data_IF_539987182795
#
_entry.id   IF_539987182795
#
_cell.length_a   1.000
_cell.length_b   1.000
_cell.length_c   1.000
_cell.angle_alpha   90.00
_cell.angle_beta   90.00
_cell.angle_gamma   90.00
#
_symmetry.space_group_name_H-M   'P 1'
#
loop_
_entity.id
_entity.type
_entity.pdbx_description
1 polymer ?
#
# COMPACT_ATOMS: atom_id res chain seq x y z
N UNK A 1 -49.81 -42.06 5.80
CA UNK A 1 -48.31 -42.19 5.43
C UNK A 1 -48.29 -40.21 5.38
N UNK A 2 -47.65 -39.25 6.44
CA UNK A 2 -47.35 -38.26 6.87
C UNK A 2 -46.32 -37.91 6.36
N UNK A 3 -45.77 -36.81 5.00
CA UNK A 3 -44.38 -36.55 4.88
C UNK A 3 -44.09 -35.46 5.68
N UNK A 4 -43.17 -36.09 6.09
CA UNK A 4 -42.03 -34.63 6.98
C UNK A 4 -40.62 -34.45 5.79
N UNK A 5 -41.41 -33.53 5.51
CA UNK A 5 -40.47 -32.17 4.78
C UNK A 5 -39.49 -31.36 5.40
N UNK A 6 -38.44 -32.39 4.96
CA UNK A 6 -37.23 -31.95 5.34
C UNK A 6 -37.10 -29.95 5.05
N UNK A 7 -36.96 -29.53 6.26
CA UNK A 7 -36.36 -28.42 6.43
C UNK A 7 -35.37 -27.46 7.00
N UNK A 8 -34.03 -28.38 6.81
CA UNK A 8 -32.97 -28.31 7.03
C UNK A 8 -31.90 -27.51 6.14
N UNK A 9 -32.07 -27.20 5.00
CA UNK A 9 -31.27 -26.92 4.53
C UNK A 9 -31.55 -25.82 3.63
N UNK A 10 -31.61 -24.81 4.01
CA UNK A 10 -31.06 -23.72 2.93
C UNK A 10 -30.30 -22.45 4.10
N UNK A 11 -30.31 -22.63 5.62
CA UNK A 11 -29.55 -21.72 6.27
C UNK A 11 -27.73 -20.93 6.03
N UNK A 12 -27.10 -22.34 5.51
CA UNK A 12 -26.07 -21.95 5.26
C UNK A 12 -25.46 -20.84 3.98
N UNK A 13 -26.45 -20.84 2.94
CA UNK A 13 -26.09 -20.16 1.82
C UNK A 13 -26.45 -18.14 1.95
N UNK A 14 -27.19 -18.18 3.21
CA UNK A 14 -26.63 -16.20 3.84
C UNK A 14 -26.21 -15.83 4.13
N UNK A 15 -24.91 -16.20 4.91
CA UNK A 15 -24.21 -16.12 5.26
C UNK A 15 -23.02 -15.92 4.22
N UNK A 16 -22.94 -15.89 2.68
CA UNK A 16 -22.14 -15.60 1.98
C UNK A 16 -22.25 -13.60 1.24
N UNK A 17 -22.90 -13.04 1.79
CA UNK A 17 -23.36 -11.92 1.92
C UNK A 17 -22.61 -10.73 2.34
N UNK A 18 -21.97 -11.03 3.31
CA UNK A 18 -21.00 -10.40 3.52
C UNK A 18 -19.66 -9.51 2.20
N UNK A 19 -19.47 -10.17 1.82
CA UNK A 19 -18.21 -10.54 1.32
C UNK A 19 -17.93 -9.13 0.27
N UNK A 20 -18.95 -9.31 -0.61
CA UNK A 20 -19.38 -7.72 -1.82
C UNK A 20 -19.73 -6.69 -1.12
N UNK A 21 -20.31 -6.40 -0.14
CA UNK A 21 -19.73 -4.89 0.77
C UNK A 21 -18.29 -4.45 1.36
N UNK A 22 -17.84 -5.71 1.38
CA UNK A 22 -16.51 -5.35 1.87
C UNK A 22 -15.34 -5.37 0.40
N UNK A 23 -15.56 -5.82 -0.76
CA UNK A 23 -14.80 -5.41 -2.09
C UNK A 23 -15.38 -3.83 -2.11
N UNK A 24 -16.78 -3.53 -2.04
CA UNK A 24 -16.57 -1.86 -2.23
C UNK A 24 -15.36 -1.01 -1.74
N UNK A 25 -15.47 -0.83 -0.41
CA UNK A 25 -14.67 -0.60 0.67
C UNK A 25 -13.21 -0.61 0.38
N UNK A 26 -12.82 -1.94 0.22
CA UNK A 26 -11.71 -1.62 -0.13
C UNK A 26 -11.17 -1.14 -2.22
N UNK A 27 -12.13 -0.80 -3.31
CA UNK A 27 -12.17 -0.23 -4.07
C UNK A 27 -12.17 1.11 -4.08
N UNK A 28 -12.96 1.90 -2.55
CA UNK A 28 -13.17 3.16 -2.43
C UNK A 28 -11.81 3.72 -1.65
N UNK A 29 -10.95 2.93 -0.93
CA UNK A 29 -9.87 2.86 -0.20
C UNK A 29 -9.01 2.75 -1.24
N UNK A 30 -8.71 2.25 -2.57
CA UNK A 30 -8.02 2.09 -3.27
C UNK A 30 -7.69 3.27 -4.30
N UNK A 31 -8.96 3.82 -4.63
CA UNK A 31 -9.60 4.98 -5.09
C UNK A 31 -9.08 6.45 -4.40
N UNK A 32 -9.35 6.47 -3.38
CA UNK A 32 -8.56 7.39 -2.17
C UNK A 32 -7.10 7.72 -2.36
N UNK A 33 -6.27 6.49 -2.18
CA UNK A 33 -5.23 6.29 -2.42
C UNK A 33 -4.82 7.26 -3.68
N UNK A 34 -4.76 6.63 -4.62
CA UNK A 34 -4.91 7.17 -5.77
C UNK A 34 -4.96 8.69 -5.82
N UNK A 35 -6.51 9.16 -5.50
CA UNK A 35 -6.39 10.62 -5.41
C UNK A 35 -5.66 11.24 -4.21
N UNK A 36 -5.15 11.26 -3.28
CA UNK A 36 -3.94 11.56 -2.78
C UNK A 36 -2.58 11.93 -3.16
N UNK A 37 -2.12 10.84 -4.18
CA UNK A 37 -1.36 10.79 -4.95
C UNK A 37 -1.35 11.71 -5.95
N UNK A 38 -2.24 12.00 -6.68
CA UNK A 38 -3.13 12.96 -7.60
C UNK A 38 -2.45 14.44 -7.29
N UNK A 39 -3.41 14.64 -5.97
CA UNK A 39 -3.41 15.37 -5.41
C UNK A 39 -1.94 16.46 -4.63
N UNK A 40 -1.29 15.04 -4.32
CA UNK A 40 -0.06 15.46 -3.90
C UNK A 40 0.79 16.11 -5.19
N UNK A 41 1.00 15.16 -6.10
CA UNK A 41 1.70 15.65 -7.62
C UNK A 41 1.28 17.04 -7.99
N UNK A 42 -0.18 17.72 -8.12
CA UNK A 42 -0.63 18.90 -8.21
C UNK A 42 0.34 20.06 -7.74
N UNK A 43 0.21 19.79 -6.21
CA UNK A 43 0.54 20.61 -5.54
C UNK A 43 1.92 20.63 -5.23
N UNK A 44 3.03 19.73 -5.55
CA UNK A 44 4.38 19.86 -5.26
C UNK A 44 5.16 19.89 -6.38
N UNK A 45 4.62 20.05 -7.41
CA UNK A 45 5.40 19.98 -9.22
C UNK A 45 6.30 21.59 -8.96
N UNK A 46 5.39 22.29 -8.07
CA UNK A 46 6.24 24.12 -8.63
C UNK A 46 7.60 24.26 -7.74
N UNK A 47 7.60 22.95 -6.48
CA UNK A 47 9.13 23.28 -5.95
C UNK A 47 9.95 22.99 -6.77
N UNK A 48 10.15 22.13 -7.42
CA UNK A 48 10.87 21.75 -8.14
C UNK A 48 11.20 21.57 -9.74
N UNK A 49 10.67 21.89 -9.88
CA UNK A 49 10.19 21.67 -11.39
C UNK A 49 9.93 23.17 -12.19
N UNK A 50 10.59 24.31 -11.57
CA UNK A 50 10.38 25.41 -12.34
C UNK A 50 11.17 25.55 -13.58
N UNK A 51 11.12 26.08 -14.91
CA UNK A 51 9.38 26.70 -15.56
C UNK A 51 8.74 25.44 -16.25
N UNK A 52 8.91 24.19 -16.18
CA UNK A 52 8.81 23.07 -16.72
C UNK A 52 7.54 22.16 -16.68
N UNK A 53 6.79 22.92 -15.27
CA UNK A 53 5.69 22.22 -14.71
C UNK A 53 4.32 21.60 -15.29
N UNK A 54 4.23 22.26 -16.47
CA UNK A 54 2.77 22.08 -17.41
C UNK A 54 3.49 21.33 -18.16
N UNK A 55 4.86 21.07 -18.08
CA UNK A 55 5.13 19.64 -19.11
C UNK A 55 5.42 18.40 -18.64
N UNK A 56 5.73 18.86 -17.21
CA UNK A 56 5.89 17.83 -16.44
C UNK A 56 4.38 17.26 -16.17
N UNK A 57 3.52 18.06 -15.28
CA UNK A 57 2.04 17.74 -15.20
C UNK A 57 0.97 16.77 -16.72
N UNK A 58 1.32 17.42 -17.63
CA UNK A 58 1.52 16.39 -18.86
C UNK A 58 1.40 15.11 -19.08
N UNK A 59 2.94 15.06 -18.93
CA UNK A 59 3.63 14.12 -18.77
C UNK A 59 2.93 12.97 -17.52
N UNK A 60 2.95 13.80 -16.52
CA UNK A 60 2.58 12.35 -15.47
C UNK A 60 0.92 12.29 -15.92
N UNK A 61 0.03 12.88 -16.52
CA UNK A 61 -1.47 12.87 -16.65
C UNK A 61 -1.55 11.57 -17.99
N UNK A 62 -0.47 12.01 -18.89
CA UNK A 62 -0.18 10.89 -20.16
C UNK A 62 0.17 9.75 -19.58
N UNK A 63 1.07 9.06 -18.69
CA UNK A 63 1.27 8.51 -17.63
C UNK A 63 0.57 7.68 -16.88
N UNK A 64 -1.18 8.11 -16.68
CA UNK A 64 -1.52 7.96 -16.02
C UNK A 64 -2.76 6.90 -16.44
N UNK A 65 -2.74 5.78 -15.99
CA UNK A 65 -3.87 4.75 -16.22
C UNK A 65 -5.46 4.75 -15.32
N UNK A 66 -6.13 3.76 -16.00
CA UNK A 66 -7.93 3.83 -15.36
C UNK A 66 -7.92 3.84 -14.51
N UNK A 67 -6.62 3.00 -13.65
CA UNK A 67 -6.90 3.61 -11.81
C UNK A 67 -6.26 4.76 -11.08
N UNK A 68 -5.49 5.92 -12.31
CA UNK A 68 -5.41 7.05 -11.81
C UNK A 68 -3.86 6.97 -11.12
N UNK A 69 -3.18 6.06 -11.44
CA UNK A 69 -1.80 5.80 -10.99
C UNK A 69 -1.22 6.36 -12.32
N UNK A 70 -0.09 6.90 -11.96
CA UNK A 70 1.07 7.46 -13.07
C UNK A 70 2.23 6.29 -13.31
N UNK A 71 2.18 6.12 -14.36
CA UNK A 71 3.35 5.23 -14.24
C UNK A 71 5.07 6.19 -14.36
N UNK A 72 5.89 5.90 -13.28
CA UNK A 72 6.81 6.65 -13.13
C UNK A 72 7.73 6.42 -14.36
N UNK A 73 7.64 5.31 -15.06
CA UNK A 73 8.95 5.60 -15.94
C UNK A 73 8.79 5.86 -17.47
N UNK A 74 7.14 5.86 -17.85
CA UNK A 74 6.65 6.34 -19.14
C UNK A 74 6.51 7.68 -18.97
N UNK A 75 5.84 8.89 -17.51
CA UNK A 75 5.93 9.95 -17.17
C UNK A 75 7.59 10.22 -17.46
N UNK A 76 8.81 9.85 -17.23
CA UNK A 76 10.07 9.83 -17.64
C UNK A 76 10.28 10.18 -19.31
N UNK A 77 9.87 9.05 -19.65
CA UNK A 77 10.07 9.16 -21.20
C UNK A 77 9.98 10.44 -21.77
N UNK A 78 8.59 10.71 -21.15
CA UNK A 78 7.48 11.66 -22.16
C UNK A 78 8.05 12.90 -21.63
N UNK A 79 8.64 13.18 -20.65
CA UNK A 79 9.10 14.67 -20.01
C UNK A 79 10.34 14.43 -20.66
N UNK A 80 11.40 13.82 -21.16
CA UNK A 80 13.00 13.18 -21.49
C UNK A 80 13.15 14.04 -22.72
N UNK A 81 11.87 13.28 -23.80
CA UNK A 81 12.00 13.49 -25.08
C UNK A 81 11.13 14.87 -25.63
N UNK A 82 9.99 15.49 -24.67
CA UNK A 82 9.47 16.77 -24.30
C UNK A 82 10.46 17.86 -24.00
N UNK A 83 11.55 17.65 -23.07
CA UNK A 83 12.35 18.35 -22.48
C UNK A 83 14.23 18.88 -23.89
N UNK A 84 14.38 17.22 -24.86
CA UNK A 84 15.00 17.21 -25.46
C UNK A 84 14.70 18.37 -26.50
N UNK A 85 13.32 18.45 -27.21
CA UNK A 85 12.88 19.28 -28.17
C UNK A 85 13.24 20.60 -27.56
N UNK A 86 12.81 21.03 -26.47
CA UNK A 86 12.54 22.37 -25.82
C UNK A 86 14.57 23.16 -25.60
N UNK A 87 15.23 22.27 -25.21
CA UNK A 87 16.17 22.99 -24.95
C UNK A 87 17.61 22.45 -26.00
N UNK A 88 17.21 21.78 -27.56
CA UNK A 88 17.83 21.67 -28.53
C UNK A 88 18.36 23.22 -29.07
N UNK A 89 17.61 23.96 -28.38
CA UNK A 89 17.77 25.42 -29.55
C UNK A 89 18.10 26.64 -28.55
N UNK A 90 18.65 25.95 -27.58
CA UNK A 90 18.80 27.29 -25.84
C UNK A 90 20.54 27.06 -25.86
N UNK A 91 21.00 28.18 -26.42
CA UNK A 91 22.10 28.61 -26.53
C UNK A 91 23.55 27.72 -26.51
N UNK A 92 24.74 27.66 -26.70
CA UNK A 92 25.97 27.20 -27.63
C UNK A 92 26.84 26.91 -26.26
N UNK A 93 26.53 27.23 -25.18
CA UNK A 93 27.00 27.45 -23.80
C UNK A 93 26.41 26.73 -22.77
N UNK A 94 25.34 26.50 -23.08
CA UNK A 94 23.95 25.82 -21.83
C UNK A 94 23.96 24.35 -21.77
N UNK A 95 23.80 24.01 -20.72
CA UNK A 95 24.07 22.23 -20.11
C UNK A 95 23.49 21.40 -21.12
N UNK A 96 24.49 20.44 -21.46
CA UNK A 96 23.92 19.59 -22.30
C UNK A 96 22.39 19.04 -22.11
N UNK A 97 21.54 19.10 -23.49
CA UNK A 97 20.28 19.02 -22.61
C UNK A 97 19.43 17.36 -22.40
N UNK A 98 20.24 16.78 -23.06
CA UNK A 98 19.88 14.86 -22.18
C UNK A 98 20.42 15.12 -21.28
N UNK A 99 21.22 15.90 -20.63
CA UNK A 99 21.94 16.05 -18.55
C UNK A 99 20.26 16.34 -18.34
N UNK A 100 20.18 17.69 -18.64
CA UNK A 100 18.93 18.15 -18.03
C UNK A 100 17.88 17.36 -17.98
N UNK A 101 17.62 16.88 -19.30
CA UNK A 101 16.14 15.83 -19.66
C UNK A 101 16.43 15.04 -18.81
N UNK A 102 17.13 13.99 -18.07
CA UNK A 102 17.35 13.30 -17.30
C UNK A 102 16.85 13.87 -15.75
N UNK A 103 17.87 15.12 -15.59
CA UNK A 103 17.27 15.59 -14.24
C UNK A 103 15.96 15.35 -13.68
N UNK A 104 15.39 16.27 -14.55
CA UNK A 104 14.01 16.48 -15.36
C UNK A 104 13.18 15.13 -14.59
N UNK A 105 13.45 13.66 -15.26
CA UNK A 105 12.93 12.64 -15.31
C UNK A 105 12.76 11.89 -13.61
N UNK A 106 14.57 12.34 -13.28
CA UNK A 106 14.64 11.82 -11.83
C UNK A 106 13.81 12.46 -10.83
N UNK A 107 13.52 14.47 -11.24
CA UNK A 107 13.02 14.71 -10.37
C UNK A 107 11.19 14.01 -10.04
N UNK A 108 10.93 13.86 -11.30
CA UNK A 108 9.30 13.45 -11.43
C UNK A 108 9.12 11.88 -10.95
N UNK A 109 10.22 11.25 -11.03
CA UNK A 109 10.45 10.21 -10.35
C UNK A 109 10.43 10.47 -8.69
N UNK A 110 11.20 11.20 -8.35
CA UNK A 110 11.07 11.21 -6.52
C UNK A 110 9.80 11.82 -6.57
N UNK A 111 9.05 13.01 -7.29
CA UNK A 111 7.93 13.10 -6.65
C UNK A 111 6.78 12.38 -6.46
N UNK A 112 6.82 11.53 -7.81
CA UNK A 112 5.70 10.06 -7.78
C UNK A 112 6.24 9.16 -6.74
N UNK A 113 7.21 9.10 -6.08
CA UNK A 113 8.13 7.98 -5.11
C UNK A 113 7.52 8.92 -3.65
N UNK A 114 7.61 9.94 -3.42
CA UNK A 114 7.28 10.80 -2.63
C UNK A 114 5.60 10.87 -2.32
N UNK A 115 4.75 10.99 -3.08
CA UNK A 115 3.54 11.26 -3.27
C UNK A 115 3.25 10.05 -2.91
N UNK A 116 3.34 8.56 -3.37
CA UNK A 116 2.96 7.32 -3.03
C UNK A 116 3.32 7.12 -1.13
N UNK A 117 4.68 7.71 -1.12
CA UNK A 117 4.84 7.61 0.30
C UNK A 117 3.58 8.20 0.77
N UNK A 118 3.60 9.92 0.49
CA UNK A 118 2.78 10.81 1.58
C UNK A 118 1.42 10.41 1.84
N UNK A 119 0.69 9.61 0.45
CA UNK A 119 -0.33 8.75 0.49
C UNK A 119 -0.66 8.07 1.39
N UNK A 120 0.26 6.94 1.83
CA UNK A 120 0.09 6.06 2.60
C UNK A 120 0.79 6.58 3.89
N UNK A 121 1.46 7.18 4.10
CA UNK A 121 2.08 7.61 5.47
C UNK A 121 1.71 8.96 5.94
N UNK A 122 1.05 9.23 5.13
CA UNK A 122 -0.16 11.32 5.51
C UNK A 122 -0.90 10.47 6.35
N UNK A 123 -1.32 11.83 6.78
CA UNK A 123 -2.72 12.18 7.96
C UNK A 123 -3.71 10.94 7.10
N UNK A 124 -4.23 11.25 6.17
CA UNK A 124 -5.51 10.67 5.32
C UNK A 124 -4.94 8.65 5.12
N UNK A 125 -3.85 8.78 4.95
CA UNK A 125 -3.47 7.16 4.96
C UNK A 125 -3.93 6.59 6.09
N UNK A 126 -2.93 7.42 7.30
CA UNK A 126 -2.64 6.84 8.24
C UNK A 126 -4.28 6.83 9.07
N UNK A 127 -5.22 8.02 8.95
CA UNK A 127 -6.93 7.43 9.39
C UNK A 127 -7.08 6.51 8.40
N UNK A 128 -7.39 5.78 7.17
CA UNK A 128 -7.51 4.69 6.80
C UNK A 128 -6.99 3.64 7.45
N UNK A 129 -5.52 3.40 7.91
CA UNK A 129 -5.18 2.11 8.28
C UNK A 129 -5.68 2.30 9.37
N UNK A 130 -5.86 3.24 10.25
CA UNK A 130 -6.61 2.92 11.79
C UNK A 130 -8.16 2.92 11.15
N UNK A 131 -8.52 3.20 11.11
CA UNK A 131 -10.18 2.56 10.64
C UNK A 131 -10.20 1.39 10.48
N UNK A 132 -9.38 0.93 9.49
CA UNK A 132 -9.52 -0.97 9.08
C UNK A 132 -8.63 -1.69 10.32
N UNK A 133 -8.03 -0.93 11.12
CA UNK A 133 -7.23 -1.91 12.65
C UNK A 133 -8.73 -2.14 13.10
N UNK A 134 -9.01 -0.86 13.36
CA UNK A 134 -10.62 -1.01 13.95
C UNK A 134 -11.38 -1.68 14.31
N UNK A 135 -11.93 -1.98 12.36
CA UNK A 135 -12.86 -2.95 12.49
C UNK A 135 -12.79 -4.21 12.29
N UNK A 136 -11.26 -4.78 12.27
CA UNK A 136 -10.51 -5.73 12.30
C UNK A 136 -10.59 -6.38 14.09
N UNK A 137 -10.41 -4.93 14.96
CA UNK A 137 -10.77 -5.38 15.79
C UNK A 137 -12.04 -5.59 16.62
N UNK A 138 -12.85 -4.67 16.15
CA UNK A 138 -14.67 -5.35 16.70
C UNK A 138 -14.61 -6.38 15.70
N UNK A 139 -14.42 -6.79 14.47
CA UNK A 139 -14.40 -8.09 13.98
C UNK A 139 -14.17 -9.36 14.69
N UNK A 140 -13.05 -9.11 15.26
CA UNK A 140 -12.18 -10.44 16.47
C UNK A 140 -13.01 -11.01 17.86
N UNK A 141 -13.34 -9.08 18.20
CA UNK A 141 -14.16 -9.11 19.36
C UNK A 141 -15.94 -9.73 19.58
N UNK A 142 -16.54 -9.45 17.88
CA UNK A 142 -17.30 -10.37 17.71
C UNK A 142 -17.56 -11.71 17.56
N UNK A 143 -16.34 -12.30 16.87
CA UNK A 143 -16.29 -13.68 16.67
C UNK A 143 -15.67 -14.11 18.33
N UNK A 144 -14.79 -13.65 19.03
CA UNK A 144 -14.78 -14.20 20.57
C UNK A 144 -16.35 -14.37 21.50
N UNK A 145 -16.73 -13.07 21.31
CA UNK A 145 -18.04 -13.18 22.09
C UNK A 145 -19.16 -14.27 22.09
N UNK A 146 -19.12 -14.37 20.40
CA UNK A 146 -19.82 -15.35 19.51
C UNK A 146 -19.39 -16.85 20.03
N UNK A 147 -17.91 -16.75 20.01
CA UNK A 147 -17.18 -18.51 20.99
C UNK A 147 -18.08 -18.48 22.18
N UNK A 148 -17.66 -17.97 22.67
CA UNK A 148 -18.15 -17.28 24.34
C UNK A 148 -19.30 -18.00 24.45
N UNK A 149 -20.29 -17.43 23.65
CA UNK A 149 -21.80 -17.62 24.20
C UNK A 149 -22.24 -19.26 23.71
N UNK A 150 -21.49 -20.04 22.72
CA UNK A 150 -21.46 -21.23 22.11
C UNK A 150 -20.94 -22.29 23.20
N UNK A 151 -19.93 -21.56 23.92
CA UNK A 151 -19.54 -22.45 24.83
C UNK A 151 -20.26 -22.42 26.20
N UNK A 152 -20.76 -21.77 26.61
CA UNK A 152 -21.75 -21.59 27.92
C UNK A 152 -23.30 -22.48 27.37
N UNK A 153 -23.41 -22.43 26.04
CA UNK A 153 -24.99 -22.81 25.77
C UNK A 153 -23.80 -24.35 25.68
N UNK A 154 -23.17 -25.23 25.29
CA UNK A 154 -22.62 -26.45 25.25
C UNK A 154 -22.78 -26.73 27.04
N UNK A 155 -22.71 -26.29 28.02
CA UNK A 155 -22.12 -26.44 28.90
C UNK A 155 -23.56 -26.90 29.28
N UNK A 156 -24.78 -25.89 29.39
CA UNK A 156 -25.92 -26.04 29.57
C UNK A 156 -26.76 -26.93 28.94
N UNK A 157 -26.21 -27.40 27.86
CA UNK A 157 -27.02 -28.58 27.15
C UNK A 157 -26.53 -29.76 27.68
N UNK A 158 -24.79 -29.62 27.79
CA UNK A 158 -24.55 -31.21 28.58
C UNK A 158 -24.51 -31.61 30.16
N UNK A 159 -25.45 -30.28 30.98
CA UNK A 159 -25.62 -30.17 32.41
C UNK A 159 -26.94 -30.93 32.91
N UNK A 160 -28.06 -29.89 31.66
CA UNK A 160 -28.94 -30.73 31.78
C UNK A 160 -28.91 -31.99 30.99
N UNK A 161 -28.41 -32.79 30.17
CA UNK A 161 -27.89 -34.30 30.17
C UNK A 161 -27.98 -35.13 30.89
N UNK A 162 -27.11 -34.54 31.27
CA UNK A 162 -26.51 -35.48 32.50
C UNK A 162 -27.56 -35.67 33.58
N UNK A 163 -28.23 -34.13 33.90
CA UNK A 163 -29.24 -34.14 34.81
C UNK A 163 -30.44 -35.31 34.60
N UNK A 164 -30.67 -35.67 33.15
CA UNK A 164 -31.84 -36.17 32.61
C UNK A 164 -31.15 -37.88 32.94
N UNK A 165 -30.01 -38.03 32.23
CA UNK A 165 -29.33 -39.18 32.67
C UNK A 165 -29.91 -39.83 34.14
N UNK A 166 -29.30 -39.12 34.93
CA UNK A 166 -29.60 -39.13 35.72
C UNK A 166 -30.74 -39.40 36.97
N UNK A 167 -31.52 -38.78 36.22
CA UNK A 167 -33.06 -39.42 36.64
C UNK A 167 -33.87 -40.29 36.00
N UNK A 168 -33.12 -40.88 35.25
CA UNK A 168 -33.83 -42.22 34.49
C UNK A 168 -33.17 -43.80 34.56
N UNK A 169 -33.91 -44.80 34.73
CA UNK A 169 -33.16 -46.37 35.67
C UNK A 169 -32.23 -46.31 34.03
N UNK A 170 -31.54 -47.42 34.40
CA UNK A 170 -30.58 -48.00 33.63
C UNK A 170 -30.65 -48.98 32.58
N UNK A 171 -32.11 -49.82 32.31
CA UNK A 171 -32.11 -49.89 30.93
C UNK A 171 -32.76 -49.05 29.68
N UNK A 172 -32.83 -47.75 29.82
CA UNK A 172 -33.75 -46.48 29.12
C UNK A 172 -32.24 -45.95 28.73
N UNK A 173 -31.27 -45.88 29.56
CA UNK A 173 -29.99 -44.73 29.45
C UNK A 173 -29.41 -45.32 27.80
N UNK A 174 -29.41 -46.29 27.90
CA UNK A 174 -29.03 -46.97 26.17
C UNK A 174 -30.06 -46.10 24.83
N UNK A 175 -30.43 -46.03 25.14
CA UNK A 175 -31.99 -45.40 24.05
C UNK A 175 -32.05 -44.15 23.76
N UNK A 176 -31.34 -43.15 24.77
CA UNK A 176 -31.07 -42.38 25.16
C UNK A 176 -29.41 -41.52 24.26
N UNK A 177 -28.71 -42.47 24.76
CA UNK A 177 -27.54 -42.18 23.95
C UNK A 177 -27.72 -42.57 22.30
N UNK A 178 -28.84 -43.16 22.06
CA UNK A 178 -28.81 -42.71 20.48
C UNK A 178 -29.45 -41.73 20.55
N UNK A 179 -30.22 -41.07 20.67
CA UNK A 179 -31.40 -39.79 20.61
C UNK A 179 -30.51 -38.94 20.90
N UNK A 180 -29.40 -38.90 21.75
CA UNK A 180 -28.65 -38.01 22.02
C UNK A 180 -27.67 -37.24 21.00
N UNK A 181 -27.02 -38.57 19.81
CA UNK A 181 -26.72 -38.98 18.45
C UNK A 181 -27.29 -38.20 17.68
N UNK A 182 -28.85 -38.32 17.64
CA UNK A 182 -29.78 -38.05 16.52
C UNK A 182 -30.32 -36.65 16.82
N UNK A 183 -30.17 -36.03 17.98
CA UNK A 183 -30.24 -34.73 18.44
C UNK A 183 -29.38 -33.47 17.79
N UNK A 184 -28.13 -33.87 17.27
CA UNK A 184 -27.16 -33.59 17.05
C UNK A 184 -25.89 -32.94 17.58
N UNK A 185 -25.92 -33.29 19.19
CA UNK A 185 -24.71 -32.68 20.35
C UNK A 185 -23.63 -33.19 19.40
N UNK A 186 -23.02 -34.29 19.02
CA UNK A 186 -21.55 -34.23 17.97
C UNK A 186 -21.51 -33.26 17.33
N UNK A 187 -22.59 -33.11 16.49
CA UNK A 187 -22.58 -32.06 15.69
C UNK A 187 -22.03 -30.46 16.29
N UNK A 188 -22.79 -29.98 17.82
CA UNK A 188 -22.58 -29.00 17.93
C UNK A 188 -21.16 -29.08 18.59
N UNK A 189 -20.45 -29.82 19.11
CA UNK A 189 -19.22 -30.29 19.47
C UNK A 189 -18.35 -29.66 17.99
N UNK A 190 -18.34 -30.37 16.42
CA UNK A 190 -17.64 -30.21 15.27
C UNK A 190 -17.49 -28.55 15.09
N UNK A 191 -19.41 -27.50 15.36
CA UNK A 191 -19.20 -26.53 14.82
C UNK A 191 -18.71 -25.50 16.09
N UNK A 192 -18.35 -25.89 17.32
CA UNK A 192 -18.07 -25.32 18.41
C UNK A 192 -16.16 -25.10 17.58
N UNK A 193 -15.92 -26.32 17.54
CA UNK A 193 -14.77 -26.46 16.71
C UNK A 193 -14.33 -25.53 15.61
N UNK A 194 -14.80 -25.71 14.94
CA UNK A 194 -14.92 -24.66 13.07
C UNK A 194 -15.03 -23.45 13.69
N UNK A 195 -15.87 -22.53 15.07
CA UNK A 195 -15.69 -21.54 15.31
C UNK A 195 -14.52 -21.13 15.75
N UNK A 196 -13.66 -22.01 16.82
CA UNK A 196 -12.94 -21.66 17.06
C UNK A 196 -11.38 -21.62 16.25
N UNK A 197 -11.90 -22.84 15.18
CA UNK A 197 -10.65 -22.53 14.39
C UNK A 197 -10.66 -21.20 13.24
N UNK A 198 -11.63 -20.52 12.77
CA UNK A 198 -12.22 -19.22 12.26
C UNK A 198 -12.26 -18.23 13.21
N UNK A 199 -11.84 -18.29 14.47
CA UNK A 199 -11.46 -17.41 15.21
C UNK A 199 -9.92 -17.19 15.25
N UNK A 200 -8.90 -18.35 15.32
CA UNK A 200 -7.91 -18.10 15.13
C UNK A 200 -7.35 -17.76 13.61
N UNK A 201 -8.09 -18.28 12.36
CA UNK A 201 -7.75 -17.94 11.24
C UNK A 201 -7.91 -16.19 11.17
N UNK A 202 -9.16 -15.94 11.64
CA UNK A 202 -8.79 -14.22 11.63
C UNK A 202 -8.16 -13.79 12.66
N UNK A 203 -7.43 -13.92 13.99
CA UNK A 203 -6.36 -13.50 14.35
C UNK A 203 -4.99 -13.88 13.89
N UNK A 204 -4.74 -14.77 12.93
CA UNK A 204 -3.28 -15.00 12.19
C UNK A 204 -3.52 -14.03 10.87
N UNK A 205 -4.97 -13.87 10.41
CA UNK A 205 -5.02 -13.29 9.45
C UNK A 205 -4.79 -11.40 9.96
N UNK A 206 -5.28 -10.96 11.05
CA UNK A 206 -5.22 -10.04 11.53
C UNK A 206 -3.16 -9.60 11.75
N UNK A 207 -2.52 -10.28 12.13
CA UNK A 207 -1.25 -10.39 12.97
C UNK A 207 -0.62 -10.20 11.41
N UNK A 208 -1.12 -11.32 10.58
CA UNK A 208 -0.64 -10.84 9.00
C UNK A 208 -0.66 -9.69 8.34
N UNK A 209 -1.40 -9.22 8.43
CA UNK A 209 -2.09 -7.77 7.89
C UNK A 209 -1.21 -6.43 8.96
N UNK A 210 -1.22 -6.80 10.00
CA UNK A 210 -0.22 -6.10 11.03
C UNK A 210 1.01 -5.91 10.54
N UNK A 211 1.70 -7.19 10.26
CA UNK A 211 3.59 -7.46 9.78
C UNK A 211 3.66 -6.62 8.08
N UNK A 212 2.12 -6.62 7.50
CA UNK A 212 2.06 -6.68 6.26
C UNK A 212 2.08 -4.76 6.21
N UNK A 213 1.39 -4.32 6.92
CA UNK A 213 1.31 -2.99 6.73
C UNK A 213 2.90 -2.56 7.38
N UNK A 214 3.39 -2.82 8.31
CA UNK A 214 4.85 -2.81 8.77
C UNK A 214 5.53 -2.94 7.74
N UNK A 215 5.59 -3.81 7.06
CA UNK A 215 6.73 -4.01 6.21
C UNK A 215 6.68 -3.28 5.02
N UNK A 216 5.30 -2.97 4.55
CA UNK A 216 4.81 -1.94 3.39
C UNK A 216 5.56 -0.60 3.80
N UNK A 217 5.30 -0.11 5.31
CA UNK A 217 5.69 0.97 5.86
C UNK A 217 7.59 1.05 5.97
N UNK A 218 8.02 0.19 6.44
CA UNK A 218 9.68 0.19 5.90
C UNK A 218 10.16 0.59 4.44
N UNK A 219 9.28 -0.42 3.91
CA UNK A 219 9.41 0.17 2.23
C UNK A 219 9.02 1.01 1.76
N UNK A 220 8.74 2.16 2.43
CA UNK A 220 7.99 3.64 2.00
C UNK A 220 9.27 4.40 2.13
N UNK A 221 9.51 3.87 3.94
CA UNK A 221 10.72 4.90 4.46
C UNK A 221 12.24 4.24 3.76
N UNK A 222 12.30 3.26 3.51
CA UNK A 222 13.51 2.83 2.36
C UNK A 222 13.24 3.89 0.42
N UNK A 223 12.29 3.70 0.32
CA UNK A 223 12.36 4.65 -0.86
C UNK A 223 12.36 6.00 -0.86
N UNK A 224 11.52 6.79 0.21
CA UNK A 224 11.90 7.78 0.46
C UNK A 224 13.44 8.11 0.63
N UNK A 225 14.15 7.19 1.52
CA UNK A 225 15.25 7.53 2.14
C UNK A 225 16.45 7.78 0.96
N UNK A 226 16.20 6.36 -0.17
CA UNK A 226 17.03 6.21 -1.81
C UNK A 226 16.61 7.21 -2.50
N UNK A 227 15.50 8.00 -2.19
CA UNK A 227 14.96 8.95 -3.37
C UNK A 227 15.75 10.59 -2.79
N UNK A 228 16.40 10.22 -1.44
CA UNK A 228 17.01 11.74 -0.95
C UNK A 228 18.37 11.18 -1.00
N UNK A 229 18.88 10.11 -0.75
CA UNK A 229 20.33 9.64 -1.34
C UNK A 229 20.83 9.92 -2.69
N UNK A 230 19.68 9.59 -3.73
CA UNK A 230 19.85 10.09 -4.93
C UNK A 230 19.57 11.43 -5.17
N UNK A 231 18.78 11.89 -4.75
CA UNK A 231 19.23 13.98 -4.73
C UNK A 231 20.47 14.24 -4.13
N UNK A 232 20.93 13.61 -2.98
CA UNK A 232 22.36 14.19 -2.63
C UNK A 232 23.36 13.97 -3.48
N UNK A 233 23.32 12.46 -3.84
CA UNK A 233 24.23 12.21 -5.42
C UNK A 233 24.54 12.82 -6.03
N UNK A 234 22.85 13.38 -6.31
CA UNK A 234 23.21 14.30 -8.07
C UNK A 234 23.48 15.59 -7.99
N UNK A 235 23.19 16.23 -6.51
CA UNK A 235 23.63 17.33 -6.04
C UNK A 235 24.99 17.29 -6.02
N UNK A 236 25.68 16.62 -5.27
CA UNK A 236 26.61 16.19 -5.11
C UNK A 236 28.18 15.94 -6.33
N UNK A 237 27.09 15.41 -7.62
CA UNK A 237 28.14 15.41 -9.03
C UNK A 237 27.91 16.88 -9.63
N UNK A 238 26.56 17.19 -9.39
CA UNK A 238 26.93 18.72 -10.31
C UNK A 238 27.49 19.50 -9.36
N UNK A 239 27.79 19.28 -8.00
CA UNK A 239 29.08 20.51 -7.73
C UNK A 239 30.18 20.25 -8.04
N UNK A 240 30.84 18.96 -8.07
CA UNK A 240 31.87 18.10 -8.96
C UNK A 240 32.30 18.84 -10.54
N UNK A 241 30.94 18.81 -11.13
CA UNK A 241 31.54 19.43 -12.47
C UNK A 241 31.59 20.60 -12.57
N UNK A 242 31.04 21.72 -11.31
CA UNK A 242 31.30 23.12 -11.77
C UNK A 242 32.57 23.34 -10.91
N UNK A 243 33.06 22.65 -10.04
CA UNK A 243 34.42 22.83 -9.53
C UNK A 243 35.63 22.38 -11.03
N UNK A 244 34.82 21.31 -11.50
CA UNK A 244 36.07 20.82 -12.79
C UNK A 244 36.12 22.26 -13.75
N UNK A 245 35.17 22.66 -13.73
CA UNK A 245 34.94 23.39 -14.76
C UNK A 245 35.55 25.02 -14.54
N UNK A 246 35.42 24.86 -12.96
CA UNK A 246 35.75 26.43 -12.40
C UNK A 246 37.82 26.05 -12.85
N UNK A 247 38.05 25.29 -12.44
CA UNK A 247 39.25 24.90 -12.11
C UNK A 247 40.06 24.79 -13.80
N UNK A 248 39.39 24.18 -14.62
CA UNK A 248 39.78 24.22 -15.96
C UNK A 248 39.75 25.30 -16.39
N UNK A 249 38.87 26.37 -16.20
CA UNK A 249 38.71 27.81 -16.46
C UNK A 249 39.78 28.37 -15.86
N UNK A 250 39.71 28.23 -14.57
CA UNK A 250 41.37 28.75 -14.19
C UNK A 250 42.76 28.85 -14.86
N UNK A 251 42.58 27.38 -14.56
CA UNK A 251 43.68 26.86 -15.76
C UNK A 251 44.34 27.35 -17.28
N UNK A 252 42.83 27.53 -18.03
CA UNK A 252 43.00 28.01 -19.28
C UNK A 252 43.63 29.62 -19.10
N UNK A 253 42.76 30.28 -18.25
CA UNK A 253 43.00 31.59 -17.93
C UNK A 253 44.57 32.11 -17.73
N UNK A 254 45.12 31.67 -16.78
CA UNK A 254 46.48 31.28 -16.03
C UNK A 254 47.33 30.85 -17.68
N UNK A 255 46.97 30.25 -18.54
CA UNK A 255 47.37 29.59 -19.52
C UNK A 255 47.78 30.57 -20.39
N UNK A 256 46.60 31.14 -20.90
CA UNK A 256 46.02 32.65 -21.56
C UNK A 256 47.04 33.79 -21.52
N UNK A 257 47.08 33.87 -19.85
CA UNK A 257 48.16 34.86 -19.19
C UNK A 257 49.61 34.56 -19.71
N UNK A 258 49.44 33.51 -19.81
CA UNK A 258 51.30 33.17 -19.45
C UNK A 258 51.59 33.27 -21.15
N UNK A 259 50.83 33.15 -22.28
CA UNK A 259 51.38 32.98 -23.88
C UNK A 259 51.17 34.68 -23.98
N UNK A 260 50.25 35.33 -23.31
CA UNK A 260 50.43 36.39 -24.01
C UNK A 260 51.48 37.28 -23.39
N UNK A 261 52.20 37.27 -22.02
CA UNK A 261 52.62 38.02 -20.88
C UNK A 261 54.33 37.38 -21.90
N UNK A 262 54.68 36.03 -22.28
CA UNK A 262 55.48 35.16 -22.72
C UNK A 262 55.73 35.60 -23.71
N UNK A 263 55.11 36.23 -25.04
CA UNK A 263 55.42 37.12 -26.30
C UNK A 263 56.32 38.04 -25.90
N UNK A 264 57.46 38.08 -25.94
CA UNK A 264 58.21 39.50 -26.01
C UNK A 264 58.11 39.63 -27.52
N UNK A 265 57.83 41.30 -27.60
CA UNK A 265 57.49 41.81 -28.99
C UNK A 265 58.75 41.37 -29.40
N UNK A 266 59.08 40.54 -30.50
CA UNK A 266 60.57 41.08 -31.42
C UNK A 266 59.93 41.58 -32.63
N UNK A 267 60.41 42.95 -32.09
CA UNK A 267 60.85 43.97 -33.32
C UNK A 267 62.25 43.76 -34.12
#
# INVERSE_FOLDING_TARGET
>A
MKKIILLAIPLSFLTILPAMADLGQVWTDFQSYATDLQNYLRNNLTETLQPIEAEAQIAIDSSTGELNIPNPNAAGEIIRDGTIWYYTSADKFDNNSTVRANLVSNEINRLITRGAASGLLGTNGQLRLKTKLESTEQTIQTIAGFNQENEKLQEEINTQLESFKNAIPDPVQNALASITSLLGIGQLNFLLQNNKMQEEEVKITSEHLAQTMQTNQFLQYSNLNLANISQQVEENNRARRVDNATEASRLLRNSSQVDLFGRQFEQ
#
